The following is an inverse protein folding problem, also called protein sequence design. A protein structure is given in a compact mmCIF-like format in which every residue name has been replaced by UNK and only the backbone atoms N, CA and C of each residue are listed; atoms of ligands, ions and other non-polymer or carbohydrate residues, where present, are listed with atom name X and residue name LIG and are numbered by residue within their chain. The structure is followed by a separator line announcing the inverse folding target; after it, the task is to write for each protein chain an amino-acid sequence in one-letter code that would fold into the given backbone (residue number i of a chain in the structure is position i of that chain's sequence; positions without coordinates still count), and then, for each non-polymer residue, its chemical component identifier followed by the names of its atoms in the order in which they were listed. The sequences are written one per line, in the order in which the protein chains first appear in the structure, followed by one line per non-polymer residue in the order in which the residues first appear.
data_IF_357411800572
#
_entry.id   IF_357411800572
#
_cell.length_a   1.000
_cell.length_b   1.000
_cell.length_c   1.000
_cell.angle_alpha   90.00
_cell.angle_beta   90.00
_cell.angle_gamma   90.00
#
_symmetry.space_group_name_H-M   'P 1'
#
loop_
_entity.id
_entity.type
_entity.pdbx_description
1 polymer ?
#
# COMPACT_ATOMS: atom_id res chain seq x y z
N UNK A 1 -68.09 41.29 -5.11
CA UNK A 1 -66.11 42.02 -4.84
C UNK A 1 -65.26 41.23 -4.45
N UNK A 2 -64.89 40.09 -5.44
CA UNK A 2 -64.13 39.03 -4.23
C UNK A 2 -62.98 38.34 -5.26
N UNK A 3 -62.89 38.57 -6.50
CA UNK A 3 -62.36 37.72 -7.88
C UNK A 3 -60.83 38.27 -7.52
N UNK A 4 -60.44 39.20 -7.38
CA UNK A 4 -59.04 40.11 -8.07
C UNK A 4 -57.91 39.22 -6.68
N UNK A 5 -58.28 38.25 -5.95
CA UNK A 5 -57.42 38.21 -4.87
C UNK A 5 -56.53 36.68 -5.49
N UNK A 6 -57.47 35.74 -6.25
CA UNK A 6 -56.91 34.75 -6.57
C UNK A 6 -55.47 34.15 -7.43
N UNK A 7 -55.15 35.27 -8.04
CA UNK A 7 -54.50 35.28 -9.47
C UNK A 7 -52.76 35.47 -8.63
N UNK A 8 -52.81 36.69 -7.49
CA UNK A 8 -51.57 36.59 -7.01
C UNK A 8 -51.47 35.79 -6.11
N UNK A 9 -51.98 35.30 -5.47
CA UNK A 9 -52.01 33.93 -4.62
C UNK A 9 -50.98 32.51 -5.42
N UNK A 10 -51.82 32.48 -6.12
CA UNK A 10 -51.26 31.20 -7.08
C UNK A 10 -49.93 31.26 -7.28
N UNK A 11 -49.34 32.40 -7.84
CA UNK A 11 -47.82 33.16 -8.23
C UNK A 11 -47.06 33.08 -6.56
N UNK A 12 -47.83 33.20 -5.76
CA UNK A 12 -46.90 33.54 -4.39
C UNK A 12 -46.90 32.48 -4.08
N UNK A 13 -47.44 31.10 -4.05
CA UNK A 13 -47.55 29.62 -3.37
C UNK A 13 -46.64 29.20 -4.51
N UNK A 14 -46.60 29.37 -5.67
CA UNK A 14 -46.04 28.93 -6.62
C UNK A 14 -43.84 29.33 -5.86
N UNK A 15 -43.58 30.30 -6.01
CA UNK A 15 -42.47 30.92 -5.50
C UNK A 15 -42.30 30.43 -4.02
N UNK A 16 -43.16 30.30 -3.01
CA UNK A 16 -42.21 29.47 -1.37
C UNK A 16 -42.17 28.23 -1.92
N UNK A 17 -42.85 27.36 -2.31
CA UNK A 17 -42.66 25.60 -2.97
C UNK A 17 -41.52 25.62 -3.62
N UNK A 18 -41.02 26.48 -5.25
CA UNK A 18 -40.03 26.57 -5.33
C UNK A 18 -38.07 26.04 -4.53
N UNK A 19 -37.95 26.63 -3.35
CA UNK A 19 -37.46 26.71 -2.55
C UNK A 19 -37.08 25.52 -1.87
N UNK A 20 -38.22 24.94 -1.62
CA UNK A 20 -38.51 23.82 -0.70
C UNK A 20 -37.83 22.28 -1.34
N UNK A 21 -38.40 22.62 -3.22
CA UNK A 21 -37.94 21.92 -4.16
C UNK A 21 -36.66 21.74 -4.21
N UNK A 22 -36.30 22.87 -4.55
CA UNK A 22 -34.59 22.81 -4.94
C UNK A 22 -33.84 22.34 -3.35
N UNK A 23 -33.98 22.17 -2.26
CA UNK A 23 -33.55 22.22 -0.85
C UNK A 23 -33.73 20.35 -1.21
N UNK A 24 -35.06 20.33 -1.45
CA UNK A 24 -34.97 18.48 -1.48
C UNK A 24 -34.05 17.81 -2.43
N UNK A 25 -33.79 18.86 -3.56
CA UNK A 25 -32.81 18.15 -5.16
C UNK A 25 -31.74 18.14 -4.55
N UNK A 26 -31.46 19.24 -3.69
CA UNK A 26 -30.03 19.50 -3.38
C UNK A 26 -29.52 18.32 -2.57
N UNK A 27 -30.44 18.04 -1.33
CA UNK A 27 -30.39 16.77 -0.55
C UNK A 27 -30.20 15.37 -1.09
N UNK A 28 -30.72 15.36 -2.33
CA UNK A 28 -31.01 13.90 -2.87
C UNK A 28 -29.53 13.88 -3.75
N UNK A 29 -28.83 14.64 -4.25
CA UNK A 29 -27.53 15.02 -4.90
C UNK A 29 -26.62 14.98 -3.67
N UNK A 30 -26.92 15.43 -2.90
CA UNK A 30 -25.57 15.63 -1.49
C UNK A 30 -25.69 14.00 -1.16
N UNK A 31 -26.46 13.20 -1.40
CA UNK A 31 -26.72 11.79 -0.55
C UNK A 31 -25.85 11.06 -1.24
N UNK A 32 -25.93 11.27 -3.02
CA UNK A 32 -25.65 10.17 -4.10
C UNK A 32 -24.23 10.51 -4.52
N UNK A 33 -23.73 11.97 -4.01
CA UNK A 33 -22.45 12.29 -4.07
C UNK A 33 -21.61 11.88 -3.03
N UNK A 34 -22.26 11.69 -1.97
CA UNK A 34 -21.52 11.28 -0.65
C UNK A 34 -21.01 9.67 -0.75
N UNK A 35 -22.01 9.09 -1.69
CA UNK A 35 -21.99 7.42 -2.01
C UNK A 35 -21.07 7.49 -2.57
N UNK A 36 -21.03 8.23 -3.76
CA UNK A 36 -20.22 8.14 -5.19
C UNK A 36 -18.51 7.81 -4.85
N UNK A 37 -18.56 9.32 -3.57
CA UNK A 37 -17.12 10.01 -2.88
C UNK A 37 -16.60 8.76 -2.17
N UNK A 38 -17.59 8.38 -1.41
CA UNK A 38 -17.25 6.94 -0.35
C UNK A 38 -16.62 5.38 -1.45
N UNK A 39 -17.52 5.43 -2.40
CA UNK A 39 -17.04 4.26 -3.40
C UNK A 39 -15.76 4.54 -4.39
N UNK A 40 -15.51 5.48 -4.66
CA UNK A 40 -14.09 6.20 -5.29
C UNK A 40 -13.07 6.28 -3.98
N UNK A 41 -13.20 6.17 -3.06
CA UNK A 41 -12.48 6.45 -1.89
C UNK A 41 -12.20 4.95 -2.01
N UNK A 42 -13.07 4.21 -1.62
CA UNK A 42 -12.45 2.55 -1.38
C UNK A 42 -11.74 2.00 -2.32
N UNK A 43 -12.11 2.26 -3.70
CA UNK A 43 -11.57 1.94 -5.07
C UNK A 43 -9.48 2.12 -4.86
N UNK A 44 -10.08 3.91 -4.47
CA UNK A 44 -8.42 4.24 -4.50
C UNK A 44 -7.22 3.88 -3.52
N UNK A 45 -7.95 3.32 -2.61
CA UNK A 45 -7.67 2.35 -1.26
C UNK A 45 -7.37 1.08 -1.33
N UNK A 46 -8.44 0.57 -2.12
CA UNK A 46 -8.06 -0.48 -2.06
C UNK A 46 -6.17 -0.45 -3.62
N UNK A 47 -6.27 0.39 -4.43
CA UNK A 47 -5.35 0.11 -5.65
C UNK A 47 -3.98 0.94 -4.16
N UNK A 48 -3.84 1.60 -3.47
CA UNK A 48 -3.26 1.47 -3.20
C UNK A 48 -2.76 0.42 -2.22
N UNK A 49 -3.01 0.07 -1.65
CA UNK A 49 -2.69 -1.18 -0.70
C UNK A 49 -2.45 -2.16 -1.91
N UNK A 50 -3.03 -2.27 -2.61
CA UNK A 50 -2.25 -3.55 -3.93
C UNK A 50 -0.50 -3.29 -4.39
N UNK A 51 -0.45 -1.99 -4.09
CA UNK A 51 0.76 -1.55 -4.42
C UNK A 51 1.81 -1.36 -3.36
N UNK A 52 1.15 -1.49 -1.94
CA UNK A 52 2.03 -1.57 -0.86
C UNK A 52 2.25 -3.27 -0.83
N UNK A 53 1.05 -3.96 -1.40
CA UNK A 53 1.56 -5.67 -1.14
C UNK A 53 2.62 -6.28 -2.05
N UNK A 54 2.72 -5.54 -3.18
CA UNK A 54 3.92 -6.31 -4.06
C UNK A 54 4.75 -5.53 -3.88
N UNK A 55 5.26 -4.30 -3.45
CA UNK A 55 5.82 -4.07 -1.99
C UNK A 55 6.85 -4.76 -1.28
N UNK A 56 6.18 -5.07 -0.48
CA UNK A 56 6.39 -5.84 0.67
C UNK A 56 6.59 -7.23 0.56
N UNK A 57 6.04 -7.68 -0.60
CA UNK A 57 6.69 -9.00 -1.68
C UNK A 57 7.80 -9.27 -2.10
N UNK A 58 8.17 -8.02 -2.65
CA UNK A 58 9.96 -7.81 -3.29
C UNK A 58 10.93 -7.70 -2.40
N UNK A 59 10.02 -6.90 -0.84
CA UNK A 59 10.99 -6.77 0.46
C UNK A 59 11.80 -8.72 0.83
N UNK A 60 10.65 -9.05 0.83
CA UNK A 60 10.72 -10.76 1.20
C UNK A 60 11.34 -11.21 0.80
N UNK A 61 11.27 -11.60 -0.79
CA UNK A 61 12.21 -11.86 -1.41
C UNK A 61 13.34 -11.33 -1.60
N UNK A 62 13.63 -9.91 -1.49
CA UNK A 62 15.14 -9.37 -1.57
C UNK A 62 15.55 -10.19 -0.45
N UNK A 63 15.03 -10.00 1.03
CA UNK A 63 15.66 -10.79 2.32
C UNK A 63 15.97 -11.93 2.22
N UNK A 64 15.01 -12.90 1.35
CA UNK A 64 15.61 -14.16 1.66
C UNK A 64 16.51 -14.60 0.22
N UNK A 65 16.94 -13.33 -0.82
CA UNK A 65 17.98 -13.97 -1.96
C UNK A 65 18.90 -13.31 -1.16
N UNK A 66 18.81 -12.32 -0.30
CA UNK A 66 20.11 -11.87 0.49
C UNK A 66 20.75 -12.77 1.45
N UNK A 67 19.63 -13.92 2.20
CA UNK A 67 19.94 -14.69 3.38
C UNK A 67 20.95 -15.80 2.45
N UNK A 68 20.66 -16.39 1.40
CA UNK A 68 20.81 -17.25 0.48
C UNK A 68 22.49 -16.60 -0.15
N UNK A 69 22.43 -15.53 -0.48
CA UNK A 69 23.77 -15.24 -0.71
C UNK A 69 24.90 -15.53 0.79
N UNK A 70 24.33 -14.92 1.38
CA UNK A 70 25.23 -14.92 3.09
C UNK A 70 25.39 -16.33 3.30
N UNK A 71 24.76 -16.84 2.94
CA UNK A 71 24.79 -18.53 3.19
C UNK A 71 25.87 -18.91 1.87
N UNK A 72 26.07 -18.71 1.01
CA UNK A 72 26.93 -19.34 0.09
C UNK A 72 28.24 -18.36 0.11
N UNK A 73 28.08 -17.16 0.88
CA UNK A 73 29.64 -16.30 0.70
C UNK A 73 30.61 -16.61 1.92
N UNK A 74 30.04 -17.51 2.74
CA UNK A 74 30.50 -16.93 4.24
C UNK A 74 31.27 -18.02 4.90
N UNK A 75 30.82 -19.68 4.47
CA UNK A 75 32.52 -20.88 4.50
C UNK A 75 32.42 -22.14 3.01
N UNK A 76 31.73 -21.85 2.44
CA UNK A 76 31.65 -22.73 1.07
C UNK A 76 32.47 -22.57 0.10
N UNK A 77 32.46 -21.53 -0.09
CA UNK A 77 33.37 -20.91 -1.13
C UNK A 77 35.48 -20.77 -1.26
N UNK A 78 35.25 -19.95 -0.13
CA UNK A 78 36.57 -19.85 0.71
C UNK A 78 37.42 -21.48 0.91
N UNK A 79 36.58 -22.13 1.87
CA UNK A 79 37.39 -23.56 1.95
C UNK A 79 36.98 -24.16 1.01
N UNK A 80 36.08 -24.29 0.12
CA UNK A 80 36.17 -25.03 -1.50
C UNK A 80 37.72 -24.48 -2.44
N UNK A 81 38.12 -23.44 -2.53
CA UNK A 81 38.92 -22.86 -3.13
C UNK A 81 40.18 -23.23 -2.79
N UNK A 82 40.36 -22.97 -1.18
CA UNK A 82 41.74 -23.25 -0.27
C UNK A 82 41.95 -24.85 -0.66
N UNK A 83 40.63 -25.72 -0.19
CA UNK A 83 40.96 -26.96 -0.52
C UNK A 83 41.03 -27.83 -1.70
N UNK A 84 40.69 -27.42 -3.02
CA UNK A 84 40.73 -27.70 -4.18
C UNK A 84 42.08 -26.85 -4.93
N UNK A 85 41.88 -25.02 -4.87
CA UNK A 85 43.32 -24.99 -6.03
C UNK A 85 44.40 -24.96 -5.26
N UNK A 86 44.52 -24.66 -3.85
CA UNK A 86 45.57 -24.66 -2.71
C UNK A 86 46.33 -25.47 -2.13
N UNK A 87 45.18 -27.07 -2.71
CA UNK A 87 45.66 -28.73 -1.87
C UNK A 87 46.00 -28.33 -0.14
N UNK A 88 45.16 -27.24 0.38
CA UNK A 88 44.93 -26.94 1.90
C UNK A 88 44.55 -27.82 2.64
N UNK A 89 45.04 -29.00 3.21
CA UNK A 89 44.47 -29.91 4.72
C UNK A 89 44.60 -29.11 5.97
N UNK A 90 43.56 -29.60 6.47
CA UNK A 90 43.23 -29.26 8.08
C UNK A 90 44.53 -29.43 8.51
N UNK A 91 45.22 -28.83 9.40
CA UNK A 91 46.24 -29.80 10.22
C UNK A 91 45.93 -30.25 11.67
N UNK A 92 45.89 -31.61 11.45
CA UNK A 92 45.88 -32.53 12.55
C UNK A 92 47.07 -31.71 13.96
N UNK A 93 46.46 -31.74 14.70
CA UNK A 93 46.69 -30.69 15.64
C UNK A 93 48.45 -30.96 16.61
N UNK A 94 49.07 -32.03 15.66
CA UNK A 94 50.80 -32.30 16.26
C UNK A 94 51.71 -31.26 15.14
N UNK A 95 50.84 -30.61 14.02
CA UNK A 95 51.66 -29.24 13.46
C UNK A 95 51.11 -27.84 13.76
N UNK A 96 50.43 -27.70 14.88
CA UNK A 96 50.30 -26.46 14.99
C UNK A 96 51.42 -25.22 16.18
N UNK A 97 52.16 -24.61 15.28
CA UNK A 97 52.81 -23.49 15.52
C UNK A 97 51.65 -22.06 15.66
N UNK A 98 51.33 -22.22 17.68
CA UNK A 98 51.04 -20.82 17.89
C UNK A 98 52.29 -19.80 17.83
N UNK A 99 52.29 -18.87 17.01
CA UNK A 99 53.43 -17.70 17.19
C UNK A 99 52.75 -16.77 17.89
N UNK A 100 53.11 -16.28 19.09
CA UNK A 100 52.96 -15.80 20.27
C UNK A 100 53.16 -14.32 19.56
N UNK A 101 52.36 -13.51 19.07
CA UNK A 101 52.87 -12.23 18.98
C UNK A 101 53.35 -11.23 19.97
N UNK A 102 54.22 -10.80 20.51
CA UNK A 102 54.47 -9.82 21.71
C UNK A 102 53.29 -8.56 21.80
#
# INVERSE_FOLDING_TARGET
MSEIRLSTQIRQQWQQRKLVLLLLLACVLTGLAVVQMAHLNRQLTIQQDQNYQQRDQLDTEWRNLLLEQRALAEHSRVEEIARRQLNMERPSGNRDITVRQP
#
